data_IF_129825303986
#
_entry.id   IF_129825303986
#
_cell.length_a   1.000
_cell.length_b   1.000
_cell.length_c   1.000
_cell.angle_alpha   90.00
_cell.angle_beta   90.00
_cell.angle_gamma   90.00
#
_symmetry.space_group_name_H-M   'P 1'
#
loop_
_entity.id
_entity.type
_entity.pdbx_description
1 polymer ?
#
# COMPACT_ATOMS: atom_id res chain seq x y z
N UNK A 1 -14.74 7.36 -11.01
CA UNK A 1 -13.89 6.45 -11.17
C UNK A 1 -12.48 7.12 -11.09
N UNK A 2 -11.98 8.30 -12.32
CA UNK A 2 -10.44 9.14 -11.71
C UNK A 2 -10.85 9.52 -9.96
N UNK A 3 -11.48 10.22 -9.75
CA UNK A 3 -11.52 10.99 -8.25
C UNK A 3 -11.40 10.21 -7.29
N UNK A 4 -11.67 8.78 -7.17
CA UNK A 4 -11.57 8.06 -6.25
C UNK A 4 -10.35 6.91 -5.80
N UNK A 5 -10.12 6.84 -7.48
CA UNK A 5 -8.76 6.47 -7.30
C UNK A 5 -7.44 7.51 -6.53
N UNK A 6 -7.70 8.46 -7.13
CA UNK A 6 -7.06 9.74 -6.64
C UNK A 6 -7.00 10.28 -5.23
N UNK A 7 -7.90 9.86 -4.54
CA UNK A 7 -8.54 9.81 -3.08
C UNK A 7 -8.08 8.86 -2.46
N UNK A 8 -7.45 7.66 -2.90
CA UNK A 8 -6.96 6.67 -2.57
C UNK A 8 -5.46 7.36 -2.41
N UNK A 9 -4.44 7.56 -3.96
CA UNK A 9 -3.37 7.82 -3.31
C UNK A 9 -3.09 9.25 -2.70
N UNK A 10 -4.31 10.31 -2.08
CA UNK A 10 -3.60 11.11 -1.92
C UNK A 10 -3.39 11.07 -0.34
N UNK A 11 -3.95 9.92 0.63
CA UNK A 11 -2.80 9.62 2.22
C UNK A 11 -2.85 8.47 2.13
N UNK A 12 -1.81 7.60 3.18
CA UNK A 12 -1.34 6.34 3.45
C UNK A 12 -2.64 5.76 4.05
N UNK A 13 -3.12 6.61 5.20
CA UNK A 13 -4.34 6.02 5.62
C UNK A 13 -5.48 5.44 5.33
N UNK A 14 -5.96 6.41 4.06
CA UNK A 14 -6.68 5.84 3.25
C UNK A 14 -6.83 4.71 2.03
N UNK A 15 -5.30 4.79 1.32
CA UNK A 15 -5.32 3.33 0.85
C UNK A 15 -4.78 2.21 1.59
N UNK A 16 -4.13 2.31 2.95
CA UNK A 16 -4.16 1.09 3.87
C UNK A 16 -5.37 0.81 4.37
N UNK A 17 -6.85 1.41 4.72
CA UNK A 17 -7.89 1.19 5.18
C UNK A 17 -8.59 0.53 3.79
N UNK A 18 -8.54 0.38 2.57
CA UNK A 18 -8.75 -0.38 1.79
C UNK A 18 -8.77 -2.09 1.10
N UNK A 19 -7.43 -2.27 2.24
CA UNK A 19 -7.07 -3.93 2.49
C UNK A 19 -7.89 -4.06 3.53
N UNK A 20 -8.79 -5.07 3.47
CA UNK A 20 -9.79 -5.72 3.79
C UNK A 20 -8.40 -6.77 5.23
N UNK A 21 -8.99 -6.66 6.57
CA UNK A 21 -8.43 -7.88 7.51
C UNK A 21 -8.63 -8.73 7.06
N UNK A 22 -9.04 -9.26 6.22
CA UNK A 22 -9.51 -10.58 5.62
C UNK A 22 -8.31 -10.75 4.55
N UNK A 23 -7.69 -10.14 3.63
CA UNK A 23 -7.01 -10.07 2.68
C UNK A 23 -5.49 -10.19 3.25
N UNK A 24 -5.25 -9.51 5.05
CA UNK A 24 -4.05 -9.70 5.61
C UNK A 24 -3.84 -11.09 6.87
N UNK A 25 -4.97 -11.85 6.50
CA UNK A 25 -4.74 -13.10 7.40
C UNK A 25 -3.35 -14.14 6.73
N UNK A 26 -3.45 -14.01 5.30
CA UNK A 26 -2.29 -14.81 5.07
C UNK A 26 -0.46 -14.38 5.07
N UNK A 27 -0.28 -14.61 6.50
CA UNK A 27 1.64 -14.15 6.55
C UNK A 27 2.12 -12.57 5.58
N UNK A 28 1.67 -11.54 6.46
CA UNK A 28 2.16 -10.20 6.89
C UNK A 28 3.65 -10.91 7.36
N UNK A 29 4.70 -11.52 6.66
CA UNK A 29 5.98 -11.34 7.31
C UNK A 29 6.49 -9.90 7.60
N UNK A 30 6.14 -9.65 8.61
CA UNK A 30 7.01 -8.46 8.89
C UNK A 30 8.21 -8.18 8.58
N UNK A 31 8.60 -7.60 7.19
CA UNK A 31 10.08 -7.43 6.93
C UNK A 31 9.45 -7.36 5.41
N UNK A 32 9.18 -8.00 4.68
CA UNK A 32 8.90 -8.11 3.10
C UNK A 32 8.40 -7.12 2.52
N UNK A 33 8.71 -6.27 1.55
CA UNK A 33 8.27 -5.05 0.53
C UNK A 33 7.02 -6.02 -0.48
N UNK A 34 7.86 -6.57 -1.00
CA UNK A 34 6.39 -7.12 -1.77
C UNK A 34 6.01 -8.64 -1.50
N UNK A 35 5.06 -8.81 -1.73
CA UNK A 35 3.77 -10.31 -1.32
C UNK A 35 3.77 -11.05 -2.83
N UNK A 36 4.06 -12.15 -2.67
CA UNK A 36 3.51 -13.00 -3.79
C UNK A 36 2.88 -13.81 -3.17
N UNK A 37 1.14 -14.23 -3.63
CA UNK A 37 0.32 -14.65 -3.73
C UNK A 37 0.87 -16.80 -4.23
N UNK A 38 -0.11 -17.48 -3.53
CA UNK A 38 0.27 -18.58 -4.19
C UNK A 38 -0.05 -19.25 -5.88
N UNK A 39 -0.28 -18.02 -6.81
CA UNK A 39 -0.34 -17.95 -8.20
C UNK A 39 0.80 -17.30 -8.59
N UNK A 40 1.67 -16.63 -7.59
CA UNK A 40 2.88 -16.11 -8.17
C UNK A 40 2.32 -14.83 -8.74
N UNK A 41 1.55 -14.45 -8.40
CA UNK A 41 0.67 -12.37 -8.36
C UNK A 41 1.60 -11.76 -7.53
N UNK A 42 2.37 -10.87 -7.51
CA UNK A 42 3.04 -9.96 -7.21
C UNK A 42 2.13 -8.59 -6.59
N UNK A 43 2.04 -8.49 -5.39
CA UNK A 43 1.44 -7.34 -4.91
C UNK A 43 2.82 -6.41 -3.84
N UNK A 44 2.08 -5.06 -3.45
CA UNK A 44 2.89 -4.40 -2.61
C UNK A 44 2.64 -4.42 -1.47
N UNK A 45 3.33 -5.15 -0.30
CA UNK A 45 3.26 -4.81 0.87
C UNK A 45 2.86 -3.74 2.02
N UNK A 46 1.69 -3.42 2.12
CA UNK A 46 1.16 -2.08 2.91
C UNK A 46 1.35 -2.33 4.47
N UNK A 47 1.46 -3.48 4.98
CA UNK A 47 2.11 -3.10 6.96
C UNK A 47 3.75 -2.90 6.33
N UNK A 48 4.60 -3.02 5.30
CA UNK A 48 6.02 -2.74 5.34
C UNK A 48 6.29 -1.16 6.08
N UNK A 49 7.09 -1.05 6.83
CA UNK A 49 7.04 0.05 7.21
C UNK A 49 7.91 1.07 5.94
N UNK A 50 8.95 0.31 5.57
CA UNK A 50 9.52 1.10 4.41
C UNK A 50 8.95 1.78 3.84
N UNK A 51 8.20 0.42 2.75
CA UNK A 51 6.79 1.14 1.69
C UNK A 51 6.03 2.17 2.46
N UNK A 52 5.60 2.39 3.64
CA UNK A 52 4.91 3.48 4.08
C UNK A 52 5.55 4.69 4.31
N UNK A 53 6.88 4.48 4.37
CA UNK A 53 7.64 5.48 4.45
C UNK A 53 7.54 6.53 3.02
N UNK A 54 8.17 5.13 1.63
CA UNK A 54 8.50 5.68 0.50
C UNK A 54 7.11 6.22 -0.11
N UNK A 55 6.31 5.83 0.16
CA UNK A 55 4.52 6.43 -0.38
C UNK A 55 4.59 7.31 0.64
N UNK A 56 4.69 8.15 1.20
CA UNK A 56 4.56 9.25 2.10
C UNK A 56 5.78 9.98 1.55
N UNK A 57 6.99 9.90 1.22
CA UNK A 57 7.75 10.45 0.52
C UNK A 57 7.18 11.10 -1.11
N UNK A 58 6.59 9.88 -1.16
CA UNK A 58 6.60 10.21 -3.16
C UNK A 58 5.09 10.75 -2.79
N UNK A 59 4.35 10.75 -1.97
CA UNK A 59 3.04 11.83 -2.25
C UNK A 59 3.06 13.36 -1.99
N UNK A 60 4.12 13.78 -0.82
CA UNK A 60 4.98 14.47 -0.57
C UNK A 60 5.75 15.33 -1.30
N UNK A 61 5.96 14.71 -2.54
CA UNK A 61 7.58 14.75 -3.57
C UNK A 61 5.84 15.26 -4.67
N UNK A 62 4.96 14.94 -4.99
CA UNK A 62 3.76 14.84 -6.21
C UNK A 62 2.94 16.20 -5.69
N UNK A 63 2.79 16.24 -4.35
CA UNK A 63 2.18 17.51 -3.79
C UNK A 63 2.88 19.21 -3.88
N UNK A 64 4.01 18.69 -3.84
CA UNK A 64 4.94 20.07 -4.17
C UNK A 64 4.83 20.53 -5.55
N UNK A 65 4.30 19.80 -6.88
CA UNK A 65 3.83 20.13 -7.97
C UNK A 65 2.76 20.97 -8.20
#
# INVERSE_FOLDING_TARGET
MLKIVMQLFSSPEQFLGLFSANDIQETIEEGERILIDENGIASVNPANEQVQQDFTRHVKKMSVL
#
